data_IF_229203423506
#
_entry.id   IF_229203423506
#
_cell.length_a   1.000
_cell.length_b   1.000
_cell.length_c   1.000
_cell.angle_alpha   90.00
_cell.angle_beta   90.00
_cell.angle_gamma   90.00
#
_symmetry.space_group_name_H-M   'P 1'
#
loop_
_entity.id
_entity.type
_entity.pdbx_description
1 polymer ?
#
# COMPACT_ATOMS: atom_id res chain seq x y z
N UNK A 1 46.33 -47.36 -15.12
CA UNK A 1 45.98 -45.58 -14.40
C UNK A 1 45.07 -44.72 -15.11
N UNK A 2 43.98 -45.37 -13.71
CA UNK A 2 42.76 -44.81 -14.61
C UNK A 2 42.80 -42.92 -13.66
N UNK A 3 42.65 -42.22 -14.43
CA UNK A 3 42.04 -40.71 -14.49
C UNK A 3 40.82 -40.54 -14.15
N UNK A 4 40.98 -40.28 -12.62
CA UNK A 4 39.59 -40.04 -11.95
C UNK A 4 39.26 -38.49 -12.37
N UNK A 5 38.50 -38.44 -13.37
CA UNK A 5 37.11 -37.00 -13.61
C UNK A 5 36.77 -36.41 -12.27
N UNK A 6 36.56 -35.48 -11.45
CA UNK A 6 36.08 -35.01 -11.14
C UNK A 6 34.79 -34.27 -11.39
N UNK A 7 33.99 -34.39 -10.98
CA UNK A 7 32.88 -33.31 -11.37
C UNK A 7 32.31 -31.67 -11.04
N UNK A 8 32.41 -31.41 -12.39
CA UNK A 8 32.55 -30.25 -11.88
C UNK A 8 31.17 -29.32 -11.27
N UNK A 9 31.54 -28.83 -10.11
CA UNK A 9 30.24 -28.04 -9.40
C UNK A 9 29.66 -26.88 -10.43
N UNK A 10 27.96 -27.60 -10.37
CA UNK A 10 27.47 -26.54 -10.98
C UNK A 10 27.21 -24.94 -10.18
N UNK A 11 27.84 -23.89 -10.85
CA UNK A 11 27.21 -22.46 -9.86
C UNK A 11 25.48 -22.28 -10.26
N UNK A 12 25.24 -22.09 -8.77
CA UNK A 12 24.26 -21.95 -8.72
C UNK A 12 23.72 -20.52 -9.53
N UNK A 13 22.71 -20.52 -10.02
CA UNK A 13 22.24 -19.33 -11.23
C UNK A 13 22.34 -18.24 -10.32
N UNK A 14 23.00 -17.52 -11.03
CA UNK A 14 22.80 -15.85 -10.43
C UNK A 14 21.84 -14.85 -10.25
N UNK A 15 20.63 -14.90 -10.67
CA UNK A 15 19.31 -14.84 -10.61
C UNK A 15 18.91 -15.26 -9.22
N UNK A 16 18.75 -16.45 -9.07
CA UNK A 16 17.94 -16.82 -8.00
C UNK A 16 18.94 -16.03 -6.34
N UNK A 17 20.14 -15.91 -6.25
CA UNK A 17 21.20 -15.23 -5.34
C UNK A 17 20.61 -13.90 -5.65
N UNK A 18 20.51 -12.96 -5.96
CA UNK A 18 20.21 -11.30 -6.23
C UNK A 18 18.41 -11.42 -5.45
N UNK A 19 17.18 -12.13 -5.95
CA UNK A 19 16.08 -12.01 -5.28
C UNK A 19 16.63 -12.04 -3.84
N UNK A 20 16.90 -13.38 -3.96
CA UNK A 20 16.87 -13.72 -2.06
C UNK A 20 17.72 -12.65 -1.19
N UNK A 21 18.67 -11.86 -1.64
CA UNK A 21 19.41 -10.56 -1.10
C UNK A 21 18.52 -9.54 -1.16
N UNK A 22 17.61 -9.15 -1.65
CA UNK A 22 17.13 -8.03 -2.02
C UNK A 22 15.87 -8.70 -1.01
N UNK A 23 15.33 -9.41 -0.64
CA UNK A 23 14.42 -10.48 0.17
C UNK A 23 14.58 -10.15 1.78
N UNK A 24 16.07 -10.67 1.86
CA UNK A 24 17.01 -10.53 2.94
C UNK A 24 16.41 -8.63 3.64
N UNK A 25 17.20 -8.28 2.74
CA UNK A 25 17.61 -6.71 2.77
C UNK A 25 15.60 -5.71 3.48
N UNK A 26 14.68 -5.95 2.59
CA UNK A 26 13.51 -5.89 2.97
C UNK A 26 12.80 -6.25 4.19
N UNK A 27 13.34 -7.78 4.46
CA UNK A 27 12.90 -8.04 5.83
C UNK A 27 13.81 -7.91 7.02
N UNK A 28 14.97 -7.20 6.83
CA UNK A 28 15.57 -7.02 8.29
C UNK A 28 14.85 -4.70 8.11
N UNK A 29 14.98 -4.93 6.71
CA UNK A 29 14.43 -3.28 6.94
C UNK A 29 13.22 -3.09 8.23
N UNK A 30 11.95 -4.30 7.13
CA UNK A 30 10.85 -4.00 8.10
C UNK A 30 11.16 -4.00 9.31
N UNK A 31 11.64 -5.20 10.31
CA UNK A 31 12.24 -5.63 11.32
C UNK A 31 12.51 -3.74 12.07
N UNK A 32 13.70 -3.61 11.26
CA UNK A 32 14.18 -2.68 11.91
C UNK A 32 13.71 -1.68 11.98
N UNK A 33 12.62 -1.01 10.82
CA UNK A 33 11.82 0.23 10.75
C UNK A 33 10.73 -0.17 12.28
N UNK A 34 10.10 -1.40 12.02
CA UNK A 34 8.96 -1.52 13.20
C UNK A 34 9.61 -1.23 14.38
N UNK A 35 10.79 -2.10 15.19
CA UNK A 35 11.20 -1.58 16.13
C UNK A 35 11.72 -0.38 17.03
N UNK A 36 12.43 0.15 15.79
CA UNK A 36 12.84 1.65 16.24
C UNK A 36 12.65 2.81 15.84
N UNK A 37 11.79 2.34 14.57
CA UNK A 37 10.68 3.79 13.96
C UNK A 37 12.11 4.05 12.98
N UNK A 38 11.27 4.86 11.75
CA UNK A 38 12.21 5.63 10.38
C UNK A 38 13.53 6.13 11.06
N UNK A 39 13.35 6.88 11.87
CA UNK A 39 14.18 8.01 12.40
C UNK A 39 15.92 7.51 12.60
N UNK A 40 15.59 6.42 14.22
CA UNK A 40 16.55 5.59 14.48
C UNK A 40 17.23 4.55 13.95
N UNK A 41 16.59 3.86 12.55
CA UNK A 41 16.73 2.85 11.72
C UNK A 41 18.16 3.37 11.00
N UNK A 42 18.91 3.14 10.42
CA UNK A 42 20.11 3.44 9.92
C UNK A 42 20.34 2.23 8.63
N UNK A 43 20.85 2.65 7.58
CA UNK A 43 21.07 1.73 6.35
C UNK A 43 22.49 0.32 6.93
N UNK A 44 23.37 1.16 8.08
CA UNK A 44 24.12 0.26 8.71
C UNK A 44 23.40 -0.57 9.35
N UNK A 45 22.58 -0.84 10.56
CA UNK A 45 21.69 -1.27 11.10
C UNK A 45 21.22 -2.32 10.59
N UNK A 46 20.49 -2.00 9.50
CA UNK A 46 19.46 -3.09 8.42
C UNK A 46 20.59 -3.64 7.61
N UNK A 47 22.05 -3.65 7.43
CA UNK A 47 22.60 -4.42 6.66
C UNK A 47 23.56 -5.61 7.17
N UNK A 48 23.22 -4.53 8.95
CA UNK A 48 24.43 -5.55 9.98
C UNK A 48 23.10 -7.03 10.05
N UNK A 49 22.08 -6.15 10.37
CA UNK A 49 20.44 -7.84 10.43
C UNK A 49 20.26 -8.55 8.89
N UNK A 50 20.52 -8.08 7.99
CA UNK A 50 20.27 -8.16 6.57
C UNK A 50 21.67 -9.10 6.31
N UNK A 51 22.81 -9.58 7.67
CA UNK A 51 23.87 -9.81 7.33
C UNK A 51 24.55 -9.64 5.93
N UNK A 52 24.64 -8.21 5.35
CA UNK A 52 24.97 -8.11 4.36
C UNK A 52 26.00 -7.08 4.63
N UNK A 53 26.64 -6.45 3.58
CA UNK A 53 27.75 -5.34 3.19
C UNK A 53 26.43 -3.96 2.91
N UNK A 54 27.09 -3.10 3.67
CA UNK A 54 26.01 -1.51 3.57
C UNK A 54 26.18 -0.96 2.15
N UNK A 55 27.27 -1.58 1.56
CA UNK A 55 27.40 -1.30 -0.48
C UNK A 55 25.96 -1.55 -0.84
N UNK A 56 25.81 -3.18 -0.59
CA UNK A 56 25.10 -3.75 -1.03
C UNK A 56 23.86 -3.55 -0.90
N UNK A 57 23.03 -2.88 0.26
CA UNK A 57 21.90 -2.39 0.10
C UNK A 57 22.09 -0.88 -0.84
N UNK A 58 22.79 -0.09 -0.35
CA UNK A 58 23.11 0.65 -1.53
C UNK A 58 23.11 0.73 -3.25
N UNK A 59 23.36 -0.79 -3.66
CA UNK A 59 23.30 -1.36 -4.51
C UNK A 59 21.96 -1.41 -5.26
N UNK A 60 21.03 -1.58 -4.07
CA UNK A 60 19.33 -2.24 -4.49
C UNK A 60 18.63 -0.78 -4.60
N UNK A 61 19.13 0.03 -3.40
CA UNK A 61 17.82 0.96 -2.62
C UNK A 61 19.33 2.62 -2.80
N UNK A 62 18.66 3.20 -3.35
CA UNK A 62 19.17 4.16 -3.53
C UNK A 62 19.50 5.71 -2.11
N UNK A 63 18.75 5.31 -1.61
CA UNK A 63 18.46 6.00 -0.15
C UNK A 63 17.76 4.92 0.88
N UNK A 64 17.35 5.51 1.98
CA UNK A 64 17.14 4.70 2.83
C UNK A 64 15.23 5.21 2.56
N UNK A 65 15.14 6.18 2.43
CA UNK A 65 13.35 6.61 1.72
C UNK A 65 13.13 5.59 0.78
N UNK A 66 13.81 5.04 -0.25
CA UNK A 66 13.45 4.17 -1.57
C UNK A 66 13.05 3.00 -0.49
N UNK A 67 14.45 2.39 0.17
CA UNK A 67 14.55 1.43 1.34
C UNK A 67 12.89 1.01 1.93
N UNK A 68 12.32 2.23 2.78
CA UNK A 68 10.88 2.10 3.11
C UNK A 68 9.61 2.13 2.24
N UNK A 69 10.07 2.57 0.70
CA UNK A 69 8.93 2.61 0.07
C UNK A 69 8.64 0.80 -0.15
N UNK A 70 10.06 0.82 -0.40
CA UNK A 70 9.83 -1.09 -0.89
C UNK A 70 9.24 -1.73 0.12
N UNK A 71 9.66 -1.48 1.59
CA UNK A 71 9.00 -2.66 2.60
C UNK A 71 7.78 -2.73 2.90
N UNK A 72 7.28 -1.47 2.46
CA UNK A 72 5.95 -1.08 2.83
C UNK A 72 5.29 -1.24 1.23
N UNK A 73 5.57 -1.56 0.11
CA UNK A 73 4.97 -2.09 -1.62
C UNK A 73 4.84 -3.29 -1.11
N UNK A 74 5.67 -4.17 -1.10
CA UNK A 74 6.18 -5.54 -0.60
C UNK A 74 5.29 -6.46 -0.37
N UNK A 75 5.08 -6.04 1.14
CA UNK A 75 4.15 -6.79 1.87
C UNK A 75 2.53 -6.58 1.33
N UNK A 76 2.37 -4.95 1.31
CA UNK A 76 0.67 -4.98 0.78
C UNK A 76 0.35 -5.36 -0.66
N UNK A 77 1.36 -5.49 -1.41
CA UNK A 77 1.41 -5.40 -2.91
C UNK A 77 0.01 -4.51 -3.72
N UNK A 78 -0.30 -3.26 -3.11
CA UNK A 78 -1.24 -2.06 -3.77
C UNK A 78 -0.97 -2.27 -5.18
N UNK A 79 -0.20 -2.41 -5.91
CA UNK A 79 0.06 -2.74 -7.83
C UNK A 79 -1.52 -3.61 -8.23
N UNK A 80 -1.65 -4.99 -7.16
CA UNK A 80 -1.92 -6.36 -7.51
C UNK A 80 -3.06 -6.22 -7.05
N UNK A 81 -3.33 -5.32 -5.53
CA UNK A 81 -4.83 -4.86 -4.91
C UNK A 81 -5.46 -3.93 -6.02
N UNK A 82 -5.23 -3.32 -6.66
CA UNK A 82 -5.64 -2.11 -7.47
C UNK A 82 -6.08 -3.00 -9.02
N UNK A 83 -4.75 -3.68 -9.26
CA UNK A 83 -4.89 -4.55 -10.23
C UNK A 83 -6.14 -5.53 -10.50
N UNK A 84 -6.26 -6.72 -9.46
CA UNK A 84 -7.75 -7.06 -9.36
C UNK A 84 -8.31 -7.16 -9.06
N UNK A 85 -8.73 -5.20 -8.18
CA UNK A 85 -9.83 -5.03 -8.35
C UNK A 85 -9.97 -4.40 -9.56
N UNK A 86 -9.59 -3.90 -10.57
CA UNK A 86 -10.03 -3.39 -11.85
C UNK A 86 -10.16 -4.20 -13.12
N UNK A 87 -9.49 -5.59 -12.72
CA UNK A 87 -10.31 -6.94 -13.34
C UNK A 87 -11.71 -6.93 -13.62
N UNK A 88 -12.52 -6.64 -12.22
CA UNK A 88 -13.29 -6.89 -11.96
C UNK A 88 -14.57 -5.55 -13.04
N UNK A 89 -16.15 -5.79 -12.93
CA UNK A 89 -17.45 -4.90 -13.54
C UNK A 89 -16.99 -3.33 -12.28
N UNK A 90 -17.05 -2.53 -12.99
CA UNK A 90 -16.70 -1.15 -12.61
C UNK A 90 -17.87 -0.57 -11.49
N UNK A 91 -18.84 -1.24 -11.42
CA UNK A 91 -20.01 -1.16 -10.27
C UNK A 91 -20.09 -1.67 -9.30
N UNK A 92 -18.72 -2.86 -8.99
CA UNK A 92 -18.09 -3.17 -8.08
C UNK A 92 -16.90 -2.79 -7.72
N UNK A 93 -16.73 -1.87 -7.95
CA UNK A 93 -14.96 -0.76 -7.73
C UNK A 93 -15.33 -1.26 -6.40
N UNK A 94 -15.44 -0.33 -5.83
CA UNK A 94 -15.13 0.24 -4.44
C UNK A 94 -15.51 -1.12 -3.41
N UNK A 95 -16.48 -2.07 -3.71
CA UNK A 95 -16.39 -2.92 -2.45
C UNK A 95 -15.21 -4.01 -3.25
N UNK A 96 -14.60 -4.17 -4.15
CA UNK A 96 -13.58 -4.84 -4.54
C UNK A 96 -12.29 -4.33 -3.93
N UNK A 97 -11.91 -2.71 -4.03
CA UNK A 97 -10.69 -2.32 -3.64
C UNK A 97 -10.75 -2.56 -2.23
N UNK A 98 -12.02 -2.69 -1.45
CA UNK A 98 -11.84 -2.48 0.04
C UNK A 98 -11.61 -3.70 0.93
N UNK A 99 -12.32 -4.36 -0.20
CA UNK A 99 -11.99 -6.15 0.17
C UNK A 99 -10.26 -6.19 0.08
N UNK A 100 -9.35 -6.25 -0.80
CA UNK A 100 -8.35 -5.77 -1.51
C UNK A 100 -7.36 -5.44 -0.05
N UNK A 101 -8.11 -3.99 0.30
CA UNK A 101 -7.40 -3.59 1.36
C UNK A 101 -7.25 -4.37 2.68
N UNK A 102 -8.50 -4.93 3.37
CA UNK A 102 -8.71 -5.63 4.30
C UNK A 102 -8.37 -6.83 4.86
N UNK A 103 -8.30 -7.79 3.77
CA UNK A 103 -7.73 -9.03 3.30
C UNK A 103 -6.06 -8.77 3.26
N UNK A 104 -5.31 -7.40 2.35
CA UNK A 104 -3.89 -7.05 2.96
C UNK A 104 -3.16 -6.78 4.35
N UNK A 105 -4.42 -6.38 5.17
CA UNK A 105 -4.10 -5.32 6.41
C UNK A 105 -4.40 -6.65 7.39
N UNK A 106 -5.29 -7.25 6.89
CA UNK A 106 -5.51 -8.90 7.73
C UNK A 106 -4.78 -9.90 7.92
N UNK A 107 -3.77 -9.90 7.26
CA UNK A 107 -2.09 -10.77 7.16
C UNK A 107 -1.11 -10.32 8.30
N UNK A 108 -1.48 -10.76 9.33
CA UNK A 108 -0.52 -10.93 10.04
C UNK A 108 1.15 -10.43 9.63
N UNK A 109 1.57 -11.22 8.48
CA UNK A 109 2.71 -10.53 8.31
C UNK A 109 3.29 -9.48 7.72
N UNK A 110 1.81 -8.71 7.24
CA UNK A 110 1.55 -7.18 6.71
C UNK A 110 1.47 -6.81 7.59
N UNK A 111 0.40 -6.87 8.43
CA UNK A 111 -0.13 -5.45 9.48
C UNK A 111 0.91 -4.78 9.97
N UNK A 112 2.29 -5.20 10.91
CA UNK A 112 3.13 -4.57 10.89
C UNK A 112 3.73 -3.43 10.62
N UNK A 113 4.61 -3.89 9.53
CA UNK A 113 4.75 -2.80 8.49
C UNK A 113 3.96 -1.76 7.93
N UNK A 114 3.03 -2.44 7.65
CA UNK A 114 1.99 -1.48 6.84
C UNK A 114 1.70 -0.23 8.20
N UNK A 115 1.11 -0.79 9.40
CA UNK A 115 0.92 -0.08 10.61
C UNK A 115 2.24 1.55 10.66
N UNK A 116 3.64 0.69 10.92
CA UNK A 116 4.85 1.30 10.68
C UNK A 116 4.44 2.76 10.06
N UNK A 117 4.63 2.16 8.40
CA UNK A 117 4.69 2.63 6.96
C UNK A 117 3.87 4.47 7.47
N UNK A 118 2.32 3.73 7.58
CA UNK A 118 0.98 4.52 7.84
C UNK A 118 1.38 5.63 8.89
N UNK A 119 1.94 5.41 9.91
CA UNK A 119 1.92 6.26 11.07
C UNK A 119 3.31 7.67 10.30
N UNK A 120 4.78 6.49 9.85
CA UNK A 120 5.34 7.46 8.91
C UNK A 120 5.01 8.70 8.29
N UNK A 121 3.72 8.04 7.22
CA UNK A 121 3.46 8.45 6.34
C UNK A 121 2.47 9.90 6.78
N UNK A 122 1.78 9.87 8.00
CA UNK A 122 1.34 11.44 8.46
C UNK A 122 2.18 11.93 8.91
N UNK A 123 3.53 11.86 9.16
CA UNK A 123 4.48 13.09 8.75
C UNK A 123 5.12 13.70 7.79
N UNK A 124 5.94 15.39 8.17
CA UNK A 124 6.15 15.75 6.72
C UNK A 124 7.58 15.76 6.54
N UNK A 125 8.30 14.09 6.66
CA UNK A 125 9.62 14.13 6.30
C UNK A 125 9.58 13.61 5.22
N UNK A 126 10.72 13.31 4.47
CA UNK A 126 11.42 12.84 3.04
C UNK A 126 10.57 11.59 2.71
N UNK A 127 10.59 10.32 3.78
CA UNK A 127 9.28 9.08 3.89
C UNK A 127 8.00 9.44 3.42
N UNK A 128 7.25 10.40 3.98
CA UNK A 128 6.21 11.05 3.66
C UNK A 128 5.75 11.25 2.30
N UNK A 129 6.54 12.28 2.10
CA UNK A 129 6.72 12.79 0.47
C UNK A 129 7.16 11.43 -0.36
N UNK A 130 7.78 10.76 -0.29
CA UNK A 130 7.83 9.53 -1.11
C UNK A 130 6.87 8.45 -1.10
N UNK A 131 6.36 8.22 0.06
CA UNK A 131 5.20 7.40 -0.17
C UNK A 131 3.64 7.80 -0.54
N UNK A 132 3.75 9.21 -0.12
CA UNK A 132 2.31 9.67 -0.87
C UNK A 132 2.81 9.63 -2.72
N UNK A 133 3.90 10.19 -2.95
CA UNK A 133 4.22 10.01 -4.22
C UNK A 133 3.78 8.68 -4.93
N UNK A 134 4.54 7.59 -4.44
CA UNK A 134 4.28 5.94 -4.17
C UNK A 134 2.87 5.84 -4.84
N UNK A 135 2.12 6.37 -3.88
CA UNK A 135 0.65 5.90 -3.87
C UNK A 135 -0.04 6.56 -4.34
N UNK A 136 0.53 7.87 -5.29
CA UNK A 136 -0.50 8.47 -6.28
C UNK A 136 0.22 7.90 -7.61
N UNK A 137 0.85 7.32 -7.58
CA UNK A 137 1.88 6.87 -9.08
C UNK A 137 0.82 5.71 -9.30
N UNK A 138 0.99 4.73 -7.96
CA UNK A 138 0.69 3.50 -8.34
C UNK A 138 -0.66 2.95 -8.23
N UNK A 139 -1.12 3.65 -7.63
CA UNK A 139 -2.64 3.77 -6.92
C UNK A 139 -3.59 4.28 -7.63
N UNK A 140 -3.50 5.84 -7.49
CA UNK A 140 -4.24 7.21 -7.94
C UNK A 140 -4.65 6.88 -9.39
N UNK A 141 -3.38 7.01 -9.78
CA UNK A 141 -3.45 7.35 -11.41
C UNK A 141 -3.85 6.42 -12.52
N UNK A 142 -4.10 4.81 -11.48
CA UNK A 142 -4.29 3.34 -12.81
C UNK A 142 -5.91 3.61 -12.10
N UNK A 143 -6.13 3.86 -11.19
CA UNK A 143 -7.64 4.49 -10.83
C UNK A 143 -8.47 5.76 -11.42
N UNK A 144 -7.58 6.36 -11.70
CA UNK A 144 -8.00 7.63 -12.62
C UNK A 144 -8.65 7.05 -13.94
N UNK A 145 -7.35 6.49 -14.38
CA UNK A 145 -7.30 6.22 -15.88
C UNK A 145 -8.87 4.96 -16.28
N UNK A 146 -8.71 4.10 -15.14
CA UNK A 146 -9.96 3.10 -15.25
C UNK A 146 -11.55 4.01 -15.18
N UNK A 147 -11.18 4.79 -14.34
CA UNK A 147 -12.90 5.67 -14.44
C UNK A 147 -12.94 6.25 -15.32
N UNK A 148 -12.03 6.42 -15.64
CA UNK A 148 -12.12 7.38 -17.15
C UNK A 148 -11.52 8.77 -17.20
N UNK A 149 -12.35 9.64 -18.84
CA UNK A 149 -11.04 10.41 -19.00
C UNK A 149 -11.72 12.01 -18.34
N UNK A 150 -12.44 11.73 -17.26
CA UNK A 150 -12.92 13.03 -16.62
C UNK A 150 -11.98 14.19 -15.85
N UNK A 151 -12.59 15.24 -16.33
CA UNK A 151 -11.62 16.00 -15.75
C UNK A 151 -11.16 15.86 -13.96
N UNK A 152 -11.52 15.48 -13.44
CA UNK A 152 -11.96 15.34 -11.99
C UNK A 152 -11.57 13.65 -11.54
N UNK A 153 -11.33 12.81 -12.59
CA UNK A 153 -10.96 11.70 -12.66
C UNK A 153 -10.08 11.24 -11.21
N UNK A 154 -8.60 12.38 -10.87
CA UNK A 154 -7.70 12.20 -10.02
C UNK A 154 -8.35 12.18 -8.86
N UNK A 155 -9.61 13.27 -8.60
CA UNK A 155 -9.83 14.21 -7.22
C UNK A 155 -11.02 13.11 -7.19
N UNK A 156 -11.76 11.61 -8.08
CA UNK A 156 -12.66 10.89 -7.65
C UNK A 156 -12.04 9.61 -7.20
N UNK A 157 -10.73 9.38 -7.50
CA UNK A 157 -10.05 8.86 -7.20
C UNK A 157 -9.09 8.96 -5.78
N UNK A 158 -9.03 10.15 -5.27
CA UNK A 158 -8.34 10.87 -4.15
C UNK A 158 -9.33 10.39 -2.98
N UNK A 159 -10.86 10.89 -3.60
CA UNK A 159 -11.78 11.26 -2.55
C UNK A 159 -12.19 9.76 -2.08
N UNK A 160 -12.32 8.87 -2.81
CA UNK A 160 -12.08 7.33 -3.00
C UNK A 160 -11.45 6.94 -2.00
N UNK A 161 -10.28 7.40 -2.10
CA UNK A 161 -8.82 6.44 -1.08
C UNK A 161 -9.14 6.88 0.15
N UNK A 162 -9.44 8.66 0.33
CA UNK A 162 -9.37 8.96 1.56
C UNK A 162 -11.12 8.15 2.13
N UNK A 163 -12.08 7.64 1.90
CA UNK A 163 -12.51 6.53 2.41
C UNK A 163 -11.63 5.01 2.77
N UNK A 164 -10.26 4.49 2.29
CA UNK A 164 -9.91 3.25 2.28
C UNK A 164 -8.97 3.66 3.24
N UNK A 165 -8.41 4.74 3.21
CA UNK A 165 -7.13 5.56 4.46
C UNK A 165 -8.39 5.56 6.16
N UNK A 166 -9.34 5.94 5.51
CA UNK A 166 -10.28 6.01 7.29
C UNK A 166 -10.41 5.11 7.63
N UNK A 167 -10.53 3.70 7.19
CA UNK A 167 -11.58 2.60 7.55
C UNK A 167 -9.55 1.70 7.95
N UNK A 168 -8.98 2.30 7.54
CA UNK A 168 -7.74 1.58 8.18
C UNK A 168 -6.93 2.24 9.23
N UNK A 169 -7.04 3.70 9.11
CA UNK A 169 -7.02 4.39 10.54
C UNK A 169 -7.56 3.50 11.56
N UNK A 170 -8.98 4.04 11.15
CA UNK A 170 -10.05 3.42 12.52
C UNK A 170 -9.79 2.12 13.15
N UNK A 171 -9.81 1.42 11.98
CA UNK A 171 -9.86 -0.43 12.29
C UNK A 171 -8.30 -0.75 13.18
N UNK A 172 -7.17 -0.32 12.11
CA UNK A 172 -6.51 -0.95 12.65
C UNK A 172 -5.20 -0.02 13.24
N UNK A 173 -4.98 1.30 13.25
CA UNK A 173 -3.89 2.00 13.90
C UNK A 173 -4.51 2.34 15.23
N UNK A 174 -5.79 3.08 15.25
CA UNK A 174 -6.53 3.59 16.19
C UNK A 174 -7.10 2.33 17.21
N UNK A 175 -7.62 1.32 16.44
CA UNK A 175 -8.25 0.08 16.94
C UNK A 175 -9.61 0.41 17.77
N UNK A 176 -10.60 1.72 17.08
CA UNK A 176 -11.43 2.04 17.86
C UNK A 176 -12.82 1.47 17.58
N UNK A 177 -13.35 1.01 19.13
CA UNK A 177 -14.51 -0.43 18.73
C UNK A 177 -15.76 0.52 19.12
N UNK A 178 -16.56 0.14 17.72
CA UNK A 178 -17.05 -1.29 17.08
C UNK A 178 -16.56 -1.73 15.99
N UNK A 179 -15.90 -0.56 15.07
CA UNK A 179 -15.33 -1.11 13.81
C UNK A 179 -14.14 -1.46 13.84
N UNK A 180 -13.16 -1.90 15.16
CA UNK A 180 -12.31 -2.96 14.86
C UNK A 180 -12.68 -4.07 15.18
N UNK A 181 -13.94 -4.56 16.01
CA UNK A 181 -14.17 -5.91 15.74
C UNK A 181 -15.81 -6.18 14.80
N UNK A 182 -15.89 -5.33 13.97
CA UNK A 182 -16.71 -5.81 12.58
C UNK A 182 -15.89 -6.68 11.86
N UNK A 183 -17.25 -7.72 11.39
CA UNK A 183 -16.36 -8.60 10.26
C UNK A 183 -15.94 -7.43 8.46
N UNK A 184 -15.20 -8.44 7.59
CA UNK A 184 -14.97 -7.56 6.67
C UNK A 184 -16.44 -7.31 5.64
N UNK A 185 -16.93 -8.44 6.05
CA UNK A 185 -18.10 -8.11 5.33
C UNK A 185 -19.39 -7.20 5.27
N UNK A 186 -19.64 -7.03 6.96
CA UNK A 186 -20.21 -5.92 7.66
C UNK A 186 -19.56 -3.93 7.37
N UNK A 187 -18.05 -4.37 7.20
CA UNK A 187 -17.09 -2.89 7.20
C UNK A 187 -18.25 -2.57 5.35
N UNK A 188 -17.41 -3.40 4.24
CA UNK A 188 -17.76 -3.47 2.97
C UNK A 188 -19.01 -3.37 2.52
N UNK A 189 -20.57 -3.56 3.44
CA UNK A 189 -21.50 -3.68 3.41
C UNK A 189 -22.02 -1.78 3.77
N UNK A 190 -21.03 -1.28 4.55
CA UNK A 190 -21.12 0.26 5.10
C UNK A 190 -20.74 1.22 4.49
N UNK A 191 -19.05 0.74 3.82
CA UNK A 191 -18.22 2.14 3.81
C UNK A 191 -18.42 2.09 1.96
N UNK A 192 -18.28 0.56 1.28
CA UNK A 192 -17.84 0.30 -0.25
C UNK A 192 -19.20 1.41 -1.09
N UNK A 193 -20.44 1.45 -0.83
CA UNK A 193 -21.62 2.23 -1.30
C UNK A 193 -20.37 3.99 -1.67
N UNK A 194 -20.12 4.10 -0.19
CA UNK A 194 -19.37 5.94 -0.67
C UNK A 194 -17.86 5.63 -1.33
N UNK A 195 -17.46 4.72 -1.34
CA UNK A 195 -16.14 4.33 -2.47
C UNK A 195 -16.39 4.39 -3.70
N UNK A 196 -17.66 3.80 -3.97
CA UNK A 196 -18.15 3.87 -5.00
C UNK A 196 -18.93 4.66 -6.12
N UNK A 197 -19.58 5.60 -5.16
CA UNK A 197 -19.85 6.75 -5.48
C UNK A 197 -18.77 7.98 -5.84
N UNK A 198 -17.62 8.07 -4.93
CA UNK A 198 -16.79 8.76 -5.39
C UNK A 198 -15.91 8.27 -6.56
N UNK A 199 -15.80 6.74 -7.11
CA UNK A 199 -15.67 6.27 -8.08
C UNK A 199 -16.31 6.59 -9.43
N UNK A 200 -17.45 6.35 -9.20
CA UNK A 200 -18.22 5.87 -10.19
C UNK A 200 -19.64 7.73 -10.47
N UNK A 201 -19.72 8.21 -9.50
CA UNK A 201 -20.90 9.19 -9.11
C UNK A 201 -22.29 8.31 -9.36
N UNK A 202 -22.56 6.86 -9.62
CA UNK A 202 -23.51 6.20 -9.22
C UNK A 202 -23.87 5.87 -7.79
N UNK A 203 -24.87 5.77 -7.52
CA UNK A 203 -24.79 5.22 -5.98
C UNK A 203 -25.87 5.60 -5.05
N UNK A 204 -26.12 5.40 -4.13
CA UNK A 204 -27.50 5.70 -3.01
C UNK A 204 -27.02 6.48 -2.45
N UNK A 205 -25.80 7.27 -2.11
CA UNK A 205 -25.73 8.48 -1.80
C UNK A 205 -25.68 9.74 -2.47
N UNK A 206 -27.41 10.42 -1.89
CA UNK A 206 -27.59 11.66 -1.93
C UNK A 206 -28.49 11.82 -3.08
N UNK A 207 -29.39 12.07 -3.17
CA UNK A 207 -30.70 12.36 -4.07
C UNK A 207 -29.89 13.96 -4.25
N UNK A 208 -29.18 14.43 -5.26
CA UNK A 208 -29.02 15.42 -5.88
C UNK A 208 -29.76 16.94 -6.12
N UNK A 209 -31.16 16.57 -5.55
CA UNK A 209 -31.98 17.75 -4.95
C UNK A 209 -31.63 18.67 -3.91
N UNK A 210 -30.82 17.76 -2.90
CA UNK A 210 -30.62 18.14 -1.60
C UNK A 210 -29.32 19.07 -1.43
N UNK A 211 -28.15 18.51 -2.49
CA UNK A 211 -27.23 19.39 -2.65
C UNK A 211 -27.09 20.67 -3.12
N UNK A 212 -28.13 20.76 -4.46
CA UNK A 212 -28.71 21.73 -5.05
C UNK A 212 -29.21 23.08 -4.83
N UNK A 213 -30.08 22.63 -3.23
CA UNK A 213 -30.99 23.03 -2.59
C UNK A 213 -30.36 24.03 -1.46
N UNK A 214 -28.99 23.49 -0.97
CA UNK A 214 -27.87 23.65 -0.15
C UNK A 214 -27.34 25.07 -0.58
N UNK A 215 -26.60 24.98 -2.21
CA UNK A 215 -25.57 25.76 -2.76
C UNK A 215 -26.50 27.30 -2.64
N UNK A 216 -27.94 26.85 -3.67
CA UNK A 216 -28.82 28.18 -3.98
C UNK A 216 -29.19 28.82 -2.25
N UNK A 217 -28.79 28.52 -1.18
CA UNK A 217 -29.37 29.26 0.18
C UNK A 217 -28.07 30.53 0.09
N UNK A 218 -26.66 29.68 -0.38
CA UNK A 218 -25.39 30.76 0.29
C UNK A 218 -25.19 31.93 -1.09
N UNK A 219 -26.34 31.58 -2.18
CA UNK A 219 -25.92 32.64 -3.02
C UNK A 219 -26.68 34.08 -2.88
N UNK A 220 -27.90 33.97 -1.87
CA UNK A 220 -28.63 35.28 -1.59
C UNK A 220 -28.38 36.20 -0.05
#
# INVERSE_FOLDING_TARGET
MEERTQPRRRGRPRGANRDDTKARILAAAAAEFGERGYEAASIRSIARRAEVDPSLVHHYFDDKSALVAEVVAVPLRPDRIVQDALEGPTDELGARLLRGVLAAWDNPAVRPAATAAMRSAIGHGPVARMLREFLRREIMHRVATRIGDAADAELRAELAASQLVGVIMVRYVLAFEPVASLSDDEIVARVAPAIQWHLTGTGPLLDSTALRAHNSAHDE
#
